data_IF_015401497657
#
_entry.id   IF_015401497657
#
_cell.length_a   1.000
_cell.length_b   1.000
_cell.length_c   1.000
_cell.angle_alpha   90.00
_cell.angle_beta   90.00
_cell.angle_gamma   90.00
#
_symmetry.space_group_name_H-M   'P 1'
#
loop_
_entity.id
_entity.type
_entity.pdbx_description
1 polymer ?
#
# COMPACT_ATOMS: atom_id res chain seq x y z
N UNK A 1 4.95 -5.13 4.48
CA UNK A 1 4.70 -6.43 4.11
C UNK A 1 4.08 -7.26 5.18
N UNK A 2 3.05 -8.25 4.25
CA UNK A 2 1.84 -9.38 4.60
C UNK A 2 2.90 -10.70 5.16
N UNK A 3 2.87 -11.18 6.26
CA UNK A 3 2.87 -11.99 6.92
C UNK A 3 1.59 -13.59 6.35
N UNK A 4 0.74 -12.98 6.15
CA UNK A 4 -1.16 -13.86 5.75
C UNK A 4 -0.66 -14.48 4.75
N UNK A 5 -0.95 -15.78 5.03
CA UNK A 5 -0.95 -16.73 3.73
C UNK A 5 -2.41 -16.96 3.26
N UNK A 6 -2.91 -15.55 2.66
CA UNK A 6 -4.25 -15.92 2.32
C UNK A 6 -4.51 -14.78 1.51
N UNK A 7 -5.10 -15.50 0.31
CA UNK A 7 -5.11 -15.30 -1.33
C UNK A 7 -5.69 -13.81 -1.30
N UNK A 8 -6.70 -12.73 -0.45
CA UNK A 8 -7.70 -12.30 -0.54
C UNK A 8 -6.62 -11.18 -0.02
N UNK A 9 -5.79 -10.19 -0.75
CA UNK A 9 -4.78 -9.20 0.28
C UNK A 9 -4.83 -8.22 0.06
N UNK A 10 -5.94 -7.47 0.84
CA UNK A 10 -6.32 -5.77 0.68
C UNK A 10 -5.00 -5.58 1.72
N UNK A 11 -4.38 -4.43 1.66
CA UNK A 11 -3.05 -4.06 2.50
C UNK A 11 -3.30 -3.99 4.00
N UNK A 12 -2.13 -4.56 4.63
CA UNK A 12 -2.11 -4.40 6.69
C UNK A 12 -2.57 -3.19 6.99
N UNK A 13 -2.35 -2.09 5.82
CA UNK A 13 -2.89 -0.93 6.66
C UNK A 13 -4.23 -0.02 6.72
N UNK A 14 -4.76 -1.36 5.11
CA UNK A 14 -6.23 -0.97 5.84
C UNK A 14 -7.15 -0.91 6.29
N UNK A 15 -7.96 -0.34 6.76
CA UNK A 15 -8.80 -0.34 8.20
C UNK A 15 -10.17 -0.81 7.58
N UNK A 16 -10.91 -0.16 6.15
CA UNK A 16 -11.71 -0.82 5.55
C UNK A 16 -11.40 -2.40 4.92
N UNK A 17 -10.56 -2.70 4.43
CA UNK A 17 -9.75 -3.87 3.92
C UNK A 17 -9.67 -4.92 5.27
N UNK A 18 -9.86 -4.58 6.34
CA UNK A 18 -9.79 -5.59 7.16
C UNK A 18 -10.23 -6.65 7.69
N UNK A 19 -10.43 -8.21 6.73
CA UNK A 19 -11.12 -8.83 7.12
C UNK A 19 -10.97 -9.93 8.21
N UNK A 20 -9.63 -9.98 8.55
CA UNK A 20 -8.91 -11.45 8.98
C UNK A 20 -8.49 -10.97 10.84
N UNK A 21 -8.15 -9.39 10.74
CA UNK A 21 -7.65 -9.28 11.99
C UNK A 21 -6.34 -9.63 11.73
N UNK A 22 -5.48 -10.15 13.05
CA UNK A 22 -4.34 -10.49 13.56
C UNK A 22 -3.23 -9.34 13.25
N UNK A 23 -1.82 -9.40 13.44
CA UNK A 23 -0.63 -8.85 13.89
C UNK A 23 -0.89 -7.27 13.66
N UNK A 24 -1.65 -7.13 15.03
CA UNK A 24 -2.09 -5.85 15.23
C UNK A 24 -1.05 -4.29 15.70
N UNK A 25 -0.01 -5.10 15.94
CA UNK A 25 0.88 -3.78 15.77
C UNK A 25 1.46 -3.37 15.02
N UNK A 26 1.64 -4.05 13.81
CA UNK A 26 1.63 -4.26 12.05
C UNK A 26 1.17 -3.08 11.65
N UNK A 27 -0.62 -3.94 11.87
CA UNK A 27 -1.28 -3.33 10.90
C UNK A 27 -1.51 -1.51 11.49
N UNK A 28 -1.47 -1.43 13.01
CA UNK A 28 -1.62 -0.04 13.14
C UNK A 28 -0.59 1.14 13.09
N UNK A 29 1.05 0.42 12.79
CA UNK A 29 1.68 1.55 12.38
C UNK A 29 1.09 1.48 10.69
N UNK A 30 1.31 0.49 10.17
CA UNK A 30 1.14 0.84 8.36
C UNK A 30 -0.34 1.90 8.25
N UNK A 31 -1.73 1.75 9.40
CA UNK A 31 -2.70 2.68 9.37
C UNK A 31 -2.01 4.07 9.64
N UNK A 32 -1.25 4.30 10.59
CA UNK A 32 -0.88 5.22 10.92
C UNK A 32 0.08 6.26 9.75
N UNK A 33 1.08 5.38 9.03
CA UNK A 33 1.69 5.70 7.58
C UNK A 33 0.26 6.43 6.55
N UNK A 34 -0.70 5.92 6.25
CA UNK A 34 -1.81 5.88 5.85
C UNK A 34 -2.34 6.76 6.03
N UNK A 35 -2.63 7.49 7.36
CA UNK A 35 -2.67 8.68 8.32
C UNK A 35 -2.02 9.80 8.18
N UNK A 36 -0.68 9.69 8.00
CA UNK A 36 0.58 10.50 7.62
C UNK A 36 -0.45 11.24 6.30
N UNK A 37 0.41 10.51 5.39
CA UNK A 37 -0.23 10.41 4.05
C UNK A 37 -1.32 11.08 3.74
N UNK A 38 -2.57 11.15 4.20
CA UNK A 38 -3.73 11.75 4.27
C UNK A 38 -4.00 13.07 5.13
N UNK A 39 -3.02 13.04 5.96
CA UNK A 39 -2.80 14.52 6.54
C UNK A 39 -2.01 15.32 5.29
N UNK A 40 -1.03 14.97 5.64
CA UNK A 40 -0.22 15.65 4.63
C UNK A 40 -0.64 16.00 3.23
N UNK A 41 -1.60 15.77 2.24
CA UNK A 41 -2.22 15.51 1.07
C UNK A 41 -3.01 17.08 1.77
N UNK A 42 -3.44 17.08 2.93
CA UNK A 42 -4.34 18.31 2.75
C UNK A 42 -3.79 19.63 3.40
N UNK A 43 -2.34 18.98 4.33
CA UNK A 43 -1.61 20.37 4.89
C UNK A 43 -0.63 21.09 3.84
N UNK A 44 -0.37 20.34 2.93
CA UNK A 44 0.64 20.72 1.65
C UNK A 44 0.17 20.34 0.36
N UNK A 45 -0.81 21.54 -0.06
CA UNK A 45 -1.77 21.25 -1.37
C UNK A 45 -0.72 22.03 -2.76
N UNK A 46 0.73 21.79 -2.55
CA UNK A 46 1.37 21.87 -3.67
C UNK A 46 2.39 20.38 -3.87
N UNK A 47 1.82 19.67 -3.39
CA UNK A 47 2.40 18.14 -3.30
C UNK A 47 1.45 17.57 -3.46
N UNK A 48 1.26 15.98 -4.37
CA UNK A 48 0.95 15.25 -4.64
C UNK A 48 1.32 13.70 -3.57
N UNK A 49 0.49 13.68 -3.20
CA UNK A 49 0.80 12.85 -1.70
C UNK A 49 0.33 11.58 -1.94
N UNK A 50 0.57 10.08 -2.08
CA UNK A 50 -0.10 8.74 -2.38
C UNK A 50 0.49 7.80 -1.06
N UNK A 51 -0.83 6.84 -0.75
CA UNK A 51 0.13 5.72 0.07
C UNK A 51 0.18 4.79 -1.29
N UNK A 52 0.99 3.64 -1.43
CA UNK A 52 0.96 2.16 -2.25
C UNK A 52 1.34 1.24 -1.15
N UNK A 53 0.25 0.37 -1.97
CA UNK A 53 0.29 -1.05 -1.77
C UNK A 53 1.67 -1.59 -2.27
N UNK A 54 2.75 -2.17 -2.37
CA UNK A 54 4.16 -3.00 -3.38
C UNK A 54 3.47 -4.49 -3.84
N UNK A 55 2.41 -4.65 -3.06
CA UNK A 55 1.98 -6.31 -2.98
C UNK A 55 2.91 -7.13 -2.01
N UNK A 56 2.57 -8.34 -2.14
CA UNK A 56 3.67 -9.27 -1.16
C UNK A 56 5.04 -9.92 -2.07
N UNK A 57 5.98 -9.17 -1.71
CA UNK A 57 7.23 -9.24 -2.58
C UNK A 57 8.12 -10.02 -1.84
N UNK A 58 8.98 -10.90 -2.53
CA UNK A 58 10.20 -11.71 -2.69
C UNK A 58 11.41 -10.90 -1.76
N UNK A 59 11.03 -10.49 -0.42
CA UNK A 59 11.94 -9.54 -0.16
C UNK A 59 12.97 -10.68 1.07
N UNK A 60 14.14 -10.51 2.07
CA UNK A 60 13.92 -10.97 3.37
C UNK A 60 13.29 -11.20 4.13
N UNK A 61 12.12 -9.74 4.40
CA UNK A 61 10.73 -10.17 5.44
C UNK A 61 9.52 -10.45 4.38
N UNK A 62 9.22 -10.39 3.28
CA UNK A 62 8.02 -11.22 2.41
C UNK A 62 8.31 -12.54 2.18
N UNK A 63 9.59 -13.35 2.51
CA UNK A 63 10.02 -14.77 1.92
C UNK A 63 10.26 -14.85 0.57
N UNK A 64 10.47 -16.08 0.47
CA UNK A 64 10.27 -16.68 -1.25
C UNK A 64 8.96 -17.19 -1.25
N UNK A 65 8.62 -17.64 -0.87
CA UNK A 65 6.89 -17.91 -1.37
C UNK A 65 6.06 -16.81 -1.57
N UNK A 66 6.88 -15.41 -1.23
CA UNK A 66 5.73 -14.35 -1.72
C UNK A 66 5.49 -14.44 -3.31
N UNK A 67 4.36 -13.75 -3.73
CA UNK A 67 3.70 -13.73 -4.88
C UNK A 67 4.67 -13.05 -6.13
N UNK A 68 4.84 -12.39 -5.75
CA UNK A 68 5.90 -11.34 -6.84
C UNK A 68 7.04 -10.92 -6.89
N UNK A 69 7.79 -11.00 -7.58
CA UNK A 69 9.31 -10.51 -7.67
C UNK A 69 9.34 -9.26 -7.62
N UNK A 70 10.83 -8.77 -6.78
CA UNK A 70 10.82 -7.56 -6.39
C UNK A 70 11.17 -6.29 -8.12
N UNK A 71 11.56 -7.39 -9.05
CA UNK A 71 11.73 -6.70 -10.40
C UNK A 71 10.12 -6.11 -11.00
N UNK A 72 9.30 -7.31 -10.58
CA UNK A 72 7.49 -6.69 -10.55
C UNK A 72 7.01 -6.30 -10.12
N UNK A 73 7.62 -5.96 -8.80
CA UNK A 73 6.75 -4.46 -8.01
C UNK A 73 7.40 -3.74 -8.01
N UNK A 74 8.44 -3.74 -8.32
CA UNK A 74 9.11 -2.26 -9.06
C UNK A 74 9.01 -1.76 -10.08
N UNK A 75 8.37 -2.40 -11.04
CA UNK A 75 7.97 -2.09 -12.70
C UNK A 75 6.36 -1.33 -12.69
N UNK A 76 5.63 -2.30 -11.82
CA UNK A 76 4.52 -1.63 -11.28
C UNK A 76 4.40 -0.54 -10.49
N UNK A 77 5.15 -0.59 -9.56
CA UNK A 77 4.81 1.02 -8.97
C UNK A 77 5.74 2.39 -10.14
N UNK A 78 6.91 1.61 -10.56
CA UNK A 78 7.18 2.87 -12.04
C UNK A 78 5.77 3.25 -12.78
N UNK A 79 5.80 2.14 -13.37
CA UNK A 79 4.25 2.18 -13.81
C UNK A 79 3.37 3.51 -13.49
N UNK A 80 2.52 2.80 -12.38
CA UNK A 80 2.00 3.48 -11.24
C UNK A 80 2.39 5.32 -11.21
N UNK A 81 3.46 5.46 -11.03
CA UNK A 81 3.82 7.11 -10.66
C UNK A 81 3.73 7.69 -12.03
N UNK A 82 4.10 6.92 -12.71
CA UNK A 82 4.25 8.24 -14.43
C UNK A 82 2.75 8.46 -14.72
N UNK A 83 1.39 7.61 -13.77
CA UNK A 83 0.00 7.64 -14.08
C UNK A 83 -0.69 8.70 -13.07
N UNK A 84 0.10 8.61 -12.23
CA UNK A 84 -0.53 9.90 -10.82
C UNK A 84 -0.68 11.83 -11.70
N UNK A 85 -1.66 11.88 -11.34
CA UNK A 85 -2.15 13.46 -11.02
C UNK A 85 -2.55 13.75 -9.70
N UNK A 86 -3.14 15.33 -10.14
CA UNK A 86 -3.72 15.86 -8.46
C UNK A 86 -4.80 14.92 -8.27
N UNK A 87 -5.58 14.19 -9.38
CA UNK A 87 -6.39 13.27 -8.57
C UNK A 87 -6.27 12.29 -7.92
N UNK A 88 -4.95 11.66 -8.13
CA UNK A 88 -4.16 10.78 -6.90
C UNK A 88 -4.36 11.74 -5.58
N UNK A 89 -4.06 12.73 -5.46
CA UNK A 89 -3.64 13.08 -4.09
C UNK A 89 -4.42 12.46 -2.90
N UNK A 90 -3.77 12.40 -2.21
CA UNK A 90 -4.44 11.96 -0.48
C UNK A 90 -5.42 10.49 -0.74
N UNK A 91 -4.65 9.97 -1.46
CA UNK A 91 -5.38 8.04 -1.88
C UNK A 91 -4.21 7.25 -1.50
N UNK A 92 -4.95 6.02 -1.63
CA UNK A 92 -4.71 4.68 -0.89
C UNK A 92 -4.64 3.78 -2.51
N UNK A 93 -3.33 3.36 -2.68
CA UNK A 93 -3.53 2.38 -4.19
C UNK A 93 -2.90 1.07 -3.93
N UNK A 94 -3.26 -0.03 -4.54
CA UNK A 94 -2.41 -1.02 -4.62
C UNK A 94 -1.67 -0.74 -5.73
N UNK A 95 -0.44 -1.56 -6.03
CA UNK A 95 0.47 -1.86 -6.71
C UNK A 95 0.02 -2.14 -8.57
N UNK A 96 -1.26 -2.82 -8.70
CA UNK A 96 -2.36 -2.98 -9.90
C UNK A 96 -2.72 -1.55 -10.14
N UNK A 97 -2.93 -0.50 -9.64
CA UNK A 97 -3.37 0.79 -9.73
C UNK A 97 -4.95 1.01 -8.94
N UNK A 98 -5.37 -0.20 -8.39
CA UNK A 98 -6.86 -0.22 -7.94
C UNK A 98 -7.08 1.01 -6.63
N UNK A 99 -7.44 1.37 -6.27
CA UNK A 99 -7.86 2.62 -5.21
C UNK A 99 -8.28 1.17 -4.04
N UNK A 100 -7.65 1.66 -3.15
CA UNK A 100 -8.04 0.67 -1.97
C UNK A 100 -9.03 1.55 -0.60
N UNK A 101 -9.50 1.04 -0.12
CA UNK A 101 -9.74 1.90 1.21
C UNK A 101 -9.01 2.08 2.26
N UNK A 102 -8.62 3.04 3.05
CA UNK A 102 -8.19 3.35 4.32
C UNK A 102 -8.37 2.35 5.21
#
# INVERSE_FOLDING_TARGET
FEFAKSESRKSVGSIGGNENGTIAGYRMSKAAMNMFTRTLSIDEPNLSVVSIHPGWVQTDMGGAEASLTIDESVTALCGLLSQFNAASNGRFFNYTGEELPW
#
